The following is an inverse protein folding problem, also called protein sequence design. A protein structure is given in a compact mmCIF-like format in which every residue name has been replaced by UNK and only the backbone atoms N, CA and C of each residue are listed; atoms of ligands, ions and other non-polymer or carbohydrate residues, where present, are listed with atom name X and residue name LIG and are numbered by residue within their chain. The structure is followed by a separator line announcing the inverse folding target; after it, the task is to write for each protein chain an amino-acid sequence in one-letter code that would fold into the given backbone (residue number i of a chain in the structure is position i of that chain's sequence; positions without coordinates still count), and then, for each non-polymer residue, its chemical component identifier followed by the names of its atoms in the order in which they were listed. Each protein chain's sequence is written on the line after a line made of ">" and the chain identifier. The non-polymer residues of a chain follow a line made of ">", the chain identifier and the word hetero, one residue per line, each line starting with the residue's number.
data_IF_925818173302
#
_entry.id   IF_925818173302
#
_cell.length_a   1.000
_cell.length_b   1.000
_cell.length_c   1.000
_cell.angle_alpha   90.00
_cell.angle_beta   90.00
_cell.angle_gamma   90.00
#
_symmetry.space_group_name_H-M   'P 1'
#
loop_
_entity.id
_entity.type
_entity.pdbx_description
1 polymer ?
#
# COMPACT_ATOMS: atom_id res chain seq x y z
N UNK A 1 21.25 -53.77 -23.13
CA UNK A 1 20.94 -53.12 -24.53
C UNK A 1 20.11 -51.79 -24.69
N UNK A 2 21.02 -50.84 -25.00
CA UNK A 2 20.23 -49.16 -24.20
C UNK A 2 19.33 -48.61 -25.47
N UNK A 3 18.39 -48.01 -25.49
CA UNK A 3 17.36 -47.36 -25.82
C UNK A 3 17.96 -45.85 -26.48
N UNK A 4 18.49 -45.82 -27.75
CA UNK A 4 18.24 -44.14 -28.14
C UNK A 4 17.55 -42.91 -28.01
N UNK A 5 17.65 -42.03 -27.38
CA UNK A 5 17.12 -40.77 -27.35
C UNK A 5 16.95 -40.11 -29.03
N UNK A 6 15.53 -39.85 -29.06
CA UNK A 6 15.10 -38.86 -30.43
C UNK A 6 15.79 -37.65 -29.98
N UNK A 7 15.92 -36.43 -31.19
CA UNK A 7 16.51 -35.32 -30.63
C UNK A 7 15.30 -34.26 -30.58
N UNK A 8 15.54 -33.21 -29.84
CA UNK A 8 15.31 -32.19 -29.47
C UNK A 8 14.83 -31.29 -30.97
N UNK A 9 13.00 -30.93 -30.71
CA UNK A 9 12.52 -30.20 -31.49
C UNK A 9 12.40 -28.84 -31.34
N UNK A 10 12.86 -27.66 -31.82
CA UNK A 10 13.10 -26.29 -31.57
C UNK A 10 11.62 -26.22 -31.83
N UNK A 11 11.28 -24.97 -31.24
CA UNK A 11 9.64 -24.34 -31.38
C UNK A 11 10.18 -23.32 -32.54
N UNK A 12 9.17 -23.47 -33.61
CA UNK A 12 9.05 -22.53 -34.83
C UNK A 12 8.60 -21.42 -34.16
N UNK A 13 9.55 -20.30 -35.34
CA UNK A 13 9.19 -19.08 -34.87
C UNK A 13 7.76 -17.96 -35.35
N UNK A 14 6.56 -17.51 -34.32
CA UNK A 14 5.48 -17.31 -34.85
C UNK A 14 5.47 -16.17 -35.77
N UNK A 15 4.80 -16.78 -36.63
CA UNK A 15 4.35 -15.95 -37.91
C UNK A 15 3.88 -14.18 -37.92
N UNK A 16 2.97 -14.01 -36.59
CA UNK A 16 2.31 -12.84 -36.34
C UNK A 16 2.92 -11.30 -35.74
N UNK A 17 4.67 -11.64 -35.38
CA UNK A 17 5.34 -11.01 -34.46
C UNK A 17 5.19 -9.67 -35.18
N UNK A 18 4.82 -9.04 -35.33
CA UNK A 18 4.30 -7.23 -35.59
C UNK A 18 5.98 -6.71 -35.28
N UNK A 19 6.65 -6.42 -36.24
CA UNK A 19 8.19 -5.79 -35.91
C UNK A 19 8.14 -4.49 -35.56
N UNK A 20 7.41 -3.82 -35.56
CA UNK A 20 7.11 -2.36 -34.78
C UNK A 20 6.47 -2.00 -33.22
N UNK A 21 6.19 -3.48 -32.62
CA UNK A 21 5.63 -3.79 -31.24
C UNK A 21 6.79 -3.40 -30.28
N UNK A 22 6.70 -2.24 -29.66
CA UNK A 22 7.39 -1.91 -28.52
C UNK A 22 8.27 -3.10 -27.81
N UNK A 23 9.20 -3.57 -27.53
CA UNK A 23 9.74 -4.24 -26.14
C UNK A 23 8.41 -4.45 -25.30
N UNK A 24 7.68 -5.62 -24.58
CA UNK A 24 7.05 -5.93 -23.58
C UNK A 24 8.11 -5.68 -22.55
N UNK A 25 7.44 -4.40 -21.68
CA UNK A 25 8.12 -4.23 -20.29
C UNK A 25 7.65 -4.89 -19.52
N UNK A 26 8.72 -5.83 -18.53
CA UNK A 26 8.82 -6.60 -17.77
C UNK A 26 8.03 -6.41 -16.09
N UNK A 27 7.67 -5.01 -15.99
CA UNK A 27 7.65 -4.20 -14.40
C UNK A 27 6.12 -3.61 -14.25
N UNK A 28 6.47 -2.84 -15.85
CA UNK A 28 4.96 -1.69 -16.17
C UNK A 28 4.27 -2.09 -16.76
N UNK A 29 2.94 -2.05 -17.04
CA UNK A 29 1.97 -1.55 -15.42
C UNK A 29 2.25 -1.99 -14.78
N UNK A 30 2.48 -1.82 -13.17
CA UNK A 30 1.66 -2.41 -12.41
C UNK A 30 0.06 -3.04 -12.56
N UNK A 31 0.06 -3.71 -12.75
CA UNK A 31 -1.21 -5.10 -12.90
C UNK A 31 -2.44 -5.27 -11.58
N UNK A 32 -1.74 -5.13 -10.59
CA UNK A 32 -2.81 -5.30 -9.23
C UNK A 32 -2.07 -4.91 -8.28
N UNK A 33 -3.10 -4.46 -7.37
CA UNK A 33 -2.90 -3.80 -5.70
C UNK A 33 -1.79 -4.89 -5.22
N UNK A 34 -0.93 -4.46 -4.42
CA UNK A 34 -0.03 -5.47 -3.63
C UNK A 34 -0.57 -5.16 -1.98
N UNK A 35 -0.64 -6.10 -1.58
CA UNK A 35 -1.44 -6.32 -0.04
C UNK A 35 -0.72 -6.36 0.77
N UNK A 36 -0.51 -6.28 2.45
CA UNK A 36 0.21 -6.54 3.18
C UNK A 36 -0.48 -6.85 3.68
N UNK A 37 -0.34 -8.68 4.24
CA UNK A 37 -0.90 -9.87 4.89
C UNK A 37 -0.21 -9.81 6.25
N UNK A 38 -0.99 -10.00 7.46
CA UNK A 38 -0.29 -10.41 8.55
C UNK A 38 -0.17 -12.08 8.91
N UNK A 39 1.24 -12.51 9.23
CA UNK A 39 0.80 -13.58 9.74
C UNK A 39 0.41 -14.31 10.96
N UNK A 40 -0.11 -15.67 11.06
CA UNK A 40 -0.75 -16.08 12.46
C UNK A 40 0.32 -15.90 13.63
N UNK A 41 1.77 -15.83 13.71
CA UNK A 41 3.10 -15.45 15.06
C UNK A 41 2.55 -13.83 15.16
N UNK A 42 2.65 -12.77 13.89
CA UNK A 42 2.02 -11.64 14.06
C UNK A 42 1.05 -11.11 14.74
N UNK A 43 -0.50 -11.86 14.15
CA UNK A 43 -2.04 -11.57 15.19
C UNK A 43 -1.51 -11.58 16.42
N UNK A 44 -0.86 -13.03 16.95
CA UNK A 44 -1.23 -13.28 18.42
C UNK A 44 -0.64 -12.20 18.96
N UNK A 45 1.03 -11.57 18.46
CA UNK A 45 1.63 -10.61 19.04
C UNK A 45 0.81 -9.14 18.95
N UNK A 46 0.13 -8.99 18.04
CA UNK A 46 -0.92 -7.87 18.60
C UNK A 46 -1.90 -7.81 19.48
N UNK A 47 -2.79 -9.50 19.39
CA UNK A 47 -3.64 -9.03 20.37
C UNK A 47 -3.10 -9.47 22.00
N UNK A 48 -2.00 -9.75 21.79
CA UNK A 48 -1.02 -10.01 23.32
C UNK A 48 -0.66 -8.45 23.65
N UNK A 49 -0.09 -7.56 22.83
CA UNK A 49 -0.25 -6.26 23.19
C UNK A 49 -2.08 -5.40 22.90
N UNK A 50 -2.86 -5.54 22.30
CA UNK A 50 -3.80 -5.02 22.73
C UNK A 50 -3.94 -5.16 24.24
N UNK A 51 -4.25 -6.25 24.23
CA UNK A 51 -4.69 -6.74 26.08
C UNK A 51 -3.60 -6.35 26.92
N UNK A 52 -2.40 -6.05 26.58
CA UNK A 52 -1.72 -5.37 27.31
C UNK A 52 -2.30 -3.90 27.39
N UNK A 53 -2.63 -3.38 26.41
CA UNK A 53 -3.05 -1.85 26.37
C UNK A 53 -4.01 -1.73 27.12
N UNK A 54 -5.61 -2.53 26.96
CA UNK A 54 -6.46 -2.27 27.41
C UNK A 54 -6.89 -2.36 28.74
N UNK A 55 -5.62 -2.93 29.62
CA UNK A 55 -5.58 -2.46 31.23
C UNK A 55 -5.39 -1.25 31.66
N UNK A 56 -5.24 -0.53 30.40
CA UNK A 56 -4.26 0.86 30.82
C UNK A 56 -5.09 2.20 30.31
N UNK A 57 -5.96 1.97 28.79
CA UNK A 57 -7.10 2.87 28.56
C UNK A 57 -7.91 3.29 29.21
N UNK A 58 -8.53 4.67 28.98
CA UNK A 58 -9.15 5.21 29.72
C UNK A 58 -10.66 4.31 29.19
N UNK A 59 -10.78 3.83 27.71
CA UNK A 59 -12.46 3.25 27.35
C UNK A 59 -11.69 1.59 27.11
N UNK A 60 -11.49 0.66 28.10
CA UNK A 60 -11.30 -0.65 28.09
C UNK A 60 -12.60 -1.62 26.95
N UNK A 61 -11.91 -2.60 26.37
CA UNK A 61 -13.03 -3.58 25.84
C UNK A 61 -14.83 -3.78 26.71
N UNK A 62 -14.05 -4.23 27.58
CA UNK A 62 -15.11 -5.03 28.35
C UNK A 62 -14.59 -6.35 28.13
N UNK A 63 -15.28 -7.19 28.58
CA UNK A 63 -15.15 -8.84 28.75
C UNK A 63 -15.62 -9.12 27.03
N UNK A 64 -16.74 -9.20 26.54
CA UNK A 64 -17.58 -9.09 25.07
C UNK A 64 -16.45 -8.46 24.03
N UNK A 65 -16.14 -7.29 24.74
CA UNK A 65 -14.64 -6.69 23.61
C UNK A 65 -13.51 -7.85 22.98
N UNK A 66 -13.23 -8.22 24.57
CA UNK A 66 -12.34 -9.37 24.35
C UNK A 66 -11.93 -10.23 23.81
N UNK A 67 -13.58 -11.09 24.13
CA UNK A 67 -14.15 -12.00 22.92
C UNK A 67 -13.98 -12.15 21.71
N UNK A 68 -14.52 -10.65 21.32
CA UNK A 68 -14.70 -10.12 20.01
C UNK A 68 -13.32 -9.94 19.31
N UNK A 69 -12.41 -9.63 20.24
CA UNK A 69 -11.31 -9.37 19.96
C UNK A 69 -10.04 -11.09 19.29
N UNK A 70 -10.87 -11.73 20.03
CA UNK A 70 -9.98 -13.16 20.46
C UNK A 70 -10.62 -13.93 18.62
N UNK A 71 -12.10 -13.74 18.28
CA UNK A 71 -12.71 -14.11 17.41
C UNK A 71 -12.28 -13.34 16.26
N UNK A 72 -11.66 -12.12 16.13
CA UNK A 72 -10.81 -11.48 14.99
C UNK A 72 -9.68 -12.35 14.67
N UNK A 73 -9.06 -12.29 15.69
CA UNK A 73 -7.50 -13.04 15.57
C UNK A 73 -7.89 -14.31 15.25
N UNK A 74 -8.97 -15.27 15.43
CA UNK A 74 -9.90 -16.49 14.66
C UNK A 74 -9.68 -16.43 13.31
N UNK A 75 -10.52 -15.58 12.96
CA UNK A 75 -10.89 -15.35 11.56
C UNK A 75 -9.53 -15.01 10.79
N UNK A 76 -8.64 -14.16 11.08
CA UNK A 76 -7.72 -13.67 10.63
C UNK A 76 -6.69 -14.59 10.29
N UNK A 77 -6.33 -15.47 11.25
CA UNK A 77 -5.75 -16.53 11.69
C UNK A 77 -6.02 -17.96 10.34
N UNK A 78 -7.18 -18.07 10.12
CA UNK A 78 -7.96 -19.01 8.72
C UNK A 78 -8.12 -18.56 7.76
N UNK A 79 -6.56 -18.18 7.04
CA UNK A 79 -6.01 -17.92 5.67
C UNK A 79 -7.08 -18.36 4.46
N UNK A 80 -7.15 -19.78 4.93
CA UNK A 80 -7.71 -20.77 3.59
C UNK A 80 -9.56 -20.92 3.56
N UNK A 81 -10.21 -19.81 4.50
CA UNK A 81 -11.47 -20.01 4.88
C UNK A 81 -12.10 -18.38 4.49
N UNK A 82 -10.80 -17.44 4.03
CA UNK A 82 -11.15 -15.76 3.69
C UNK A 82 -12.30 -15.61 3.27
N UNK A 83 -12.58 -16.90 2.23
CA UNK A 83 -13.75 -16.23 1.15
C UNK A 83 -15.40 -16.65 1.86
N UNK A 84 -15.31 -17.39 2.67
CA UNK A 84 -16.47 -17.92 3.39
C UNK A 84 -16.80 -17.76 4.71
N UNK A 85 -15.49 -16.92 5.45
CA UNK A 85 -15.88 -16.20 6.61
C UNK A 85 -16.15 -14.85 6.51
N UNK A 86 -17.37 -14.30 7.46
CA UNK A 86 -17.12 -13.00 7.43
C UNK A 86 -16.76 -12.34 9.52
N UNK A 87 -16.63 -10.93 9.13
CA UNK A 87 -16.85 -10.47 10.82
C UNK A 87 -18.28 -10.06 10.87
N UNK A 88 -18.68 -10.63 12.05
CA UNK A 88 -20.01 -9.91 13.34
C UNK A 88 -20.20 -8.42 13.20
N UNK A 89 -21.21 -7.93 13.35
CA UNK A 89 -21.08 -6.36 13.50
C UNK A 89 -20.64 -5.96 15.19
N UNK A 90 -20.71 -6.70 15.90
CA UNK A 90 -19.46 -6.98 17.24
C UNK A 90 -18.04 -6.39 16.92
N UNK A 91 -17.39 -7.47 16.37
CA UNK A 91 -16.23 -7.58 15.55
C UNK A 91 -15.79 -6.14 14.86
N UNK A 92 -16.60 -5.65 14.36
CA UNK A 92 -16.32 -4.57 13.54
C UNK A 92 -16.41 -3.28 14.52
N UNK A 93 -17.35 -3.34 15.45
CA UNK A 93 -17.32 -2.36 16.40
C UNK A 93 -16.25 -2.02 17.03
N UNK A 94 -15.57 -3.49 17.78
CA UNK A 94 -14.61 -3.36 18.58
C UNK A 94 -13.21 -2.70 17.64
N UNK A 95 -13.35 -3.24 16.07
CA UNK A 95 -12.26 -2.80 15.50
C UNK A 95 -11.91 -1.26 15.42
N UNK A 96 -13.31 -0.45 15.32
CA UNK A 96 -13.95 0.86 15.31
C UNK A 96 -13.49 1.75 16.53
N UNK A 97 -13.40 1.00 18.28
CA UNK A 97 -13.29 1.10 19.44
C UNK A 97 -11.93 1.15 19.24
N UNK A 98 -11.10 0.30 18.90
CA UNK A 98 -9.02 0.55 19.04
C UNK A 98 -8.56 1.08 18.90
N UNK A 99 -9.70 1.88 17.26
CA UNK A 99 -8.83 3.10 16.14
C UNK A 99 -9.32 3.73 17.36
N UNK A 100 -10.11 4.72 17.97
CA UNK A 100 -9.91 5.35 19.27
C UNK A 100 -9.45 5.35 20.09
N UNK A 101 -8.51 4.71 20.55
CA UNK A 101 -7.31 4.68 21.64
C UNK A 101 -6.22 5.96 21.83
N UNK A 102 -5.86 6.49 22.76
CA UNK A 102 -4.88 7.12 22.95
C UNK A 102 -3.51 7.39 21.64
N UNK A 103 -3.03 7.77 21.14
CA UNK A 103 -1.72 8.09 20.62
C UNK A 103 -0.76 6.94 20.93
N UNK A 104 -0.40 6.56 22.19
CA UNK A 104 0.61 5.76 22.49
C UNK A 104 -0.30 4.63 21.96
N UNK A 105 -0.91 4.16 22.43
CA UNK A 105 -1.73 2.77 22.38
C UNK A 105 -2.41 2.59 21.03
N UNK A 106 -2.70 3.16 20.12
CA UNK A 106 -3.06 3.24 18.64
C UNK A 106 -2.32 1.92 18.05
N UNK A 107 -1.40 2.18 17.79
CA UNK A 107 -0.50 1.46 17.05
C UNK A 107 -0.93 -0.09 16.91
N UNK A 108 -1.22 -1.07 17.65
CA UNK A 108 -1.61 -2.42 17.52
C UNK A 108 -2.77 -2.21 17.23
N UNK A 109 -3.75 -1.62 17.36
CA UNK A 109 -5.25 -1.26 16.87
C UNK A 109 -4.68 -0.74 15.27
N UNK A 110 -3.84 -0.44 14.68
CA UNK A 110 -3.92 0.15 13.42
C UNK A 110 -3.22 -1.39 12.89
N UNK A 111 -2.40 -2.12 13.03
CA UNK A 111 -1.60 -3.11 12.89
C UNK A 111 -2.85 -4.42 13.06
N UNK A 112 -3.73 -4.54 13.89
CA UNK A 112 -5.02 -5.27 13.64
C UNK A 112 -5.74 -4.94 12.46
N UNK A 113 -6.25 -3.59 12.40
CA UNK A 113 -6.83 -3.16 10.90
C UNK A 113 -6.68 -3.33 9.73
N UNK A 114 -5.37 -3.32 9.59
CA UNK A 114 -4.55 -3.67 8.54
C UNK A 114 -4.77 -4.97 7.76
N UNK A 115 -4.36 -6.13 8.88
CA UNK A 115 -4.89 -7.58 9.06
C UNK A 115 -6.51 -7.64 8.62
N UNK A 116 -7.32 -7.06 9.16
CA UNK A 116 -8.78 -6.95 8.65
C UNK A 116 -9.05 -6.20 7.46
N UNK A 117 -7.83 -5.20 6.77
CA UNK A 117 -8.01 -4.89 5.58
C UNK A 117 -7.88 -5.57 4.27
N UNK A 118 -7.29 -6.95 4.77
CA UNK A 118 -6.50 -7.75 4.09
C UNK A 118 -7.68 -9.06 3.58
N UNK A 119 -8.39 -9.24 4.61
CA UNK A 119 -9.88 -10.06 4.84
C UNK A 119 -10.60 -9.22 3.93
N UNK A 120 -11.49 -10.47 2.84
CA UNK A 120 -12.37 -9.84 1.92
C UNK A 120 -13.61 -8.75 2.51
N UNK A 121 -14.20 -9.39 4.01
CA UNK A 121 -15.28 -8.77 4.39
C UNK A 121 -14.93 -7.75 5.46
N UNK A 122 -13.43 -7.56 6.02
CA UNK A 122 -13.08 -6.66 6.74
C UNK A 122 -13.26 -5.05 6.87
N UNK A 123 -13.26 -4.66 4.89
CA UNK A 123 -13.51 -3.45 5.05
C UNK A 123 -14.75 -3.03 4.61
N UNK A 124 -15.82 -3.77 5.05
CA UNK A 124 -17.32 -3.60 5.14
C UNK A 124 -17.21 -3.54 6.60
N UNK A 125 -16.76 -4.42 7.17
CA UNK A 125 -16.93 -4.10 8.98
C UNK A 125 -16.90 -2.98 8.98
N UNK A 126 -15.78 -2.86 8.64
CA UNK A 126 -15.42 -1.33 9.32
C UNK A 126 -16.15 -0.23 9.07
N UNK A 127 -16.40 0.04 7.40
CA UNK A 127 -17.22 0.86 6.66
C UNK A 127 -18.60 0.61 7.34
N UNK A 128 -19.33 0.04 7.99
CA UNK A 128 -20.45 -0.33 9.10
C UNK A 128 -20.09 0.73 9.97
N UNK A 129 -19.12 0.09 11.01
CA UNK A 129 -18.56 0.80 12.24
C UNK A 129 -18.28 2.34 12.32
N UNK A 130 -18.27 2.40 11.24
CA UNK A 130 -17.67 4.08 10.94
C UNK A 130 -18.78 4.91 9.71
N UNK A 131 -19.70 3.81 9.94
CA UNK A 131 -20.93 4.49 8.74
C UNK A 131 -20.37 4.64 6.93
N UNK A 132 -19.32 5.19 6.94
CA UNK A 132 -19.21 4.54 5.27
C UNK A 132 -17.17 4.00 5.13
N UNK A 133 -17.02 3.78 4.19
CA UNK A 133 -15.58 3.40 4.20
C UNK A 133 -14.93 4.86 3.71
N UNK A 134 -15.79 5.55 3.60
CA UNK A 134 -14.92 7.42 4.08
C UNK A 134 -14.66 7.75 4.88
N UNK A 135 -15.68 8.03 5.65
CA UNK A 135 -15.30 7.85 7.47
C UNK A 135 -13.89 6.88 7.80
N UNK A 136 -14.04 5.89 7.53
CA UNK A 136 -13.47 4.53 7.86
C UNK A 136 -11.43 5.33 8.04
N UNK A 137 -11.25 5.31 6.28
CA UNK A 137 -9.90 5.75 5.89
C UNK A 137 -9.69 7.31 6.52
N UNK A 138 -10.67 8.15 6.64
CA UNK A 138 -10.60 9.69 6.94
C UNK A 138 -10.33 9.47 8.73
N UNK A 139 -10.27 8.12 9.28
CA UNK A 139 -10.02 8.27 10.83
C UNK A 139 -8.69 7.77 11.00
N UNK A 140 -8.19 6.28 9.72
CA UNK A 140 -6.79 6.25 9.77
C UNK A 140 -5.81 7.27 9.85
N UNK A 141 -6.35 7.93 8.12
CA UNK A 141 -5.64 8.71 8.03
C UNK A 141 -5.24 10.46 9.19
N UNK A 142 -6.13 10.46 9.84
CA UNK A 142 -6.14 11.67 10.68
C UNK A 142 -5.42 10.81 12.06
N UNK A 143 -5.28 9.85 12.35
CA UNK A 143 -4.53 8.78 13.21
C UNK A 143 -3.06 9.66 13.05
N UNK A 144 -2.52 9.14 11.88
CA UNK A 144 -1.62 9.13 11.27
C UNK A 144 -1.05 10.70 11.21
N UNK A 145 -1.93 11.55 10.44
CA UNK A 145 -2.01 12.84 10.49
C UNK A 145 -1.50 14.02 12.39
N UNK A 146 -2.17 13.36 13.25
CA UNK A 146 -1.85 13.53 14.54
C UNK A 146 -0.75 12.94 15.21
N UNK A 147 -0.26 11.75 14.59
CA UNK A 147 0.89 11.41 15.47
C UNK A 147 2.12 11.17 14.39
N UNK A 148 2.17 11.69 13.60
CA UNK A 148 3.47 11.86 12.49
C UNK A 148 4.82 11.58 12.59
N UNK A 149 5.07 11.65 14.36
CA UNK A 149 6.45 11.75 14.71
C UNK A 149 6.53 10.14 15.43
N UNK A 150 5.09 9.06 15.44
CA UNK A 150 5.91 8.14 16.34
C UNK A 150 5.52 7.61 15.22
N UNK A 151 6.59 6.57 15.12
CA UNK A 151 7.10 5.29 13.80
C UNK A 151 5.91 4.78 13.85
N UNK A 152 5.87 4.00 14.69
CA UNK A 152 5.07 2.27 15.08
C UNK A 152 3.76 3.21 14.41
N UNK A 153 2.93 4.24 14.66
CA UNK A 153 2.00 4.52 14.18
C UNK A 153 1.83 4.91 12.57
N UNK A 154 3.31 5.42 12.36
CA UNK A 154 3.05 5.89 10.83
C UNK A 154 3.37 5.09 10.05
N UNK A 155 4.21 3.73 10.23
CA UNK A 155 4.13 2.67 9.63
C UNK A 155 3.14 2.13 9.91
N UNK A 156 2.08 1.41 10.84
CA UNK A 156 0.79 0.47 10.85
C UNK A 156 -0.18 1.53 9.90
N UNK A 157 -0.55 2.99 10.09
CA UNK A 157 -1.33 3.35 8.87
C UNK A 157 -0.90 3.12 7.52
N UNK A 158 0.17 3.53 7.49
CA UNK A 158 0.59 3.23 5.89
C UNK A 158 0.26 2.33 5.72
N UNK A 159 0.13 1.25 5.92
CA UNK A 159 -0.10 -0.49 5.92
C UNK A 159 -1.37 -0.72 5.77
N UNK A 160 -1.86 -0.48 7.13
CA UNK A 160 -3.79 -0.18 6.56
C UNK A 160 -4.38 0.50 5.54
N UNK A 161 -3.76 1.58 5.35
CA UNK A 161 -4.18 2.46 3.92
C UNK A 161 -3.87 1.55 2.75
N UNK A 162 -2.78 1.37 2.67
CA UNK A 162 -2.07 0.25 1.45
C UNK A 162 -3.35 -0.94 1.29
N UNK A 163 -3.70 -1.72 2.13
CA UNK A 163 -4.56 -2.96 2.48
C UNK A 163 -6.05 -2.41 1.57
N UNK A 164 -6.59 -1.21 2.82
CA UNK A 164 -7.67 -0.38 2.05
C UNK A 164 -8.02 -0.07 0.81
N UNK A 165 -6.77 0.35 0.10
CA UNK A 165 -6.61 0.42 -1.59
C UNK A 165 -6.95 -0.96 -2.46
N UNK A 166 -6.47 -2.11 -1.69
CA UNK A 166 -6.29 -3.17 -2.43
C UNK A 166 -7.84 -4.42 -2.35
N UNK A 167 -9.24 -2.77 -1.68
CA UNK A 167 -10.46 -3.56 -1.36
C UNK A 167 -11.63 -2.90 -2.63
N UNK A 168 -11.75 -3.46 -3.67
CA UNK A 168 -12.45 -3.60 -4.78
C UNK A 168 -14.00 -2.44 -4.31
N UNK A 169 -14.57 -2.50 -3.08
CA UNK A 169 -15.53 -1.97 -2.44
C UNK A 169 -14.77 -0.67 -2.15
N UNK A 170 -14.03 -0.61 -1.75
CA UNK A 170 -13.32 0.47 -1.12
C UNK A 170 -12.15 1.39 -1.91
N UNK A 171 -12.08 0.68 -2.85
CA UNK A 171 -11.36 1.65 -3.74
C UNK A 171 -11.98 2.39 -4.71
N UNK A 172 -13.51 1.75 -5.04
CA UNK A 172 -14.52 1.86 -6.03
C UNK A 172 -15.33 3.39 -5.15
N UNK A 173 -15.39 3.17 -3.56
CA UNK A 173 -15.88 4.43 -3.08
C UNK A 173 -15.32 5.63 -3.09
N UNK A 174 -13.51 5.20 -3.02
CA UNK A 174 -12.83 6.10 -3.11
C UNK A 174 -12.60 7.05 -4.58
N UNK A 175 -12.67 6.18 -5.46
CA UNK A 175 -12.50 6.69 -6.89
C UNK A 175 -14.28 7.27 -7.18
N UNK A 176 -15.16 7.67 -6.37
CA UNK A 176 -15.81 7.93 -7.17
C UNK A 176 -16.56 9.18 -5.78
N UNK A 177 -15.79 9.31 -4.83
CA UNK A 177 -16.35 10.32 -4.03
C UNK A 177 -15.80 11.01 -3.36
N UNK A 178 -15.50 12.42 -2.44
CA UNK A 178 -15.10 12.94 -2.11
C UNK A 178 -13.98 13.09 -1.37
N UNK A 179 -14.24 11.86 -0.77
CA UNK A 179 -13.18 11.35 0.04
C UNK A 179 -11.87 10.80 -0.13
N UNK A 180 -11.71 10.52 -1.67
CA UNK A 180 -10.51 10.16 -2.12
C UNK A 180 -9.65 11.40 -2.12
N UNK A 181 -9.94 12.29 -2.34
CA UNK A 181 -9.20 13.85 -2.41
C UNK A 181 -8.49 14.04 -1.08
N UNK A 182 -9.69 13.46 0.14
CA UNK A 182 -9.65 14.02 1.39
C UNK A 182 -8.74 12.71 1.71
N UNK A 183 -8.58 11.18 1.76
CA UNK A 183 -7.75 10.47 1.56
C UNK A 183 -6.31 10.62 1.41
N UNK A 184 -6.67 11.03 0.21
CA UNK A 184 -5.29 11.53 -0.53
C UNK A 184 -4.35 12.47 0.08
N UNK A 185 -5.11 13.60 0.46
CA UNK A 185 -4.84 14.55 1.16
C UNK A 185 -4.00 14.88 2.40
N UNK A 186 -4.57 13.75 3.25
CA UNK A 186 -4.73 12.93 4.22
C UNK A 186 -3.35 12.18 4.12
N UNK A 187 -3.27 11.39 3.11
CA UNK A 187 -2.22 10.77 3.30
C UNK A 187 -0.47 11.22 2.75
N UNK A 188 -0.97 12.12 1.88
CA UNK A 188 0.10 13.02 1.49
C UNK A 188 0.45 14.13 2.85
N UNK A 189 -0.42 14.75 3.31
CA UNK A 189 0.48 15.36 4.13
C UNK A 189 0.91 14.51 5.52
N UNK A 190 0.47 13.32 5.69
CA UNK A 190 1.21 12.44 6.30
C UNK A 190 2.86 12.22 6.11
N UNK A 191 2.70 11.95 4.34
CA UNK A 191 4.12 11.68 3.67
C UNK A 191 5.04 12.70 4.18
N UNK A 192 4.21 13.80 4.17
CA UNK A 192 4.87 15.31 4.22
C UNK A 192 5.77 15.22 5.71
N UNK A 193 4.53 15.07 6.40
CA UNK A 193 4.71 14.96 7.89
C UNK A 193 6.44 14.14 8.37
N UNK A 194 5.72 12.69 8.25
CA UNK A 194 7.08 11.68 8.12
C UNK A 194 8.56 11.92 7.32
N UNK A 195 8.05 12.51 6.20
CA UNK A 195 9.69 13.11 5.12
C UNK A 195 10.10 14.37 6.53
N UNK A 196 9.50 15.42 6.91
CA UNK A 196 9.83 16.31 7.94
C UNK A 196 10.05 15.95 9.24
N UNK A 197 9.90 14.62 9.70
CA UNK A 197 10.55 14.53 11.30
C UNK A 197 11.97 13.18 10.65
N UNK A 198 12.27 12.94 9.30
CA UNK A 198 13.25 12.34 9.07
C UNK A 198 12.98 11.19 9.34
N UNK A 199 11.31 10.20 8.98
CA UNK A 199 11.24 8.94 9.14
C UNK A 199 11.03 8.37 7.78
N UNK A 200 11.04 9.35 6.26
CA UNK A 200 11.03 8.55 5.37
C UNK A 200 12.65 8.18 5.08
N UNK A 201 13.87 8.68 5.35
CA UNK A 201 15.31 7.95 5.39
C UNK A 201 14.94 6.51 6.44
N UNK A 202 13.70 6.23 7.00
CA UNK A 202 13.56 4.84 7.51
C UNK A 202 13.16 3.85 6.77
N UNK A 203 14.09 2.59 7.08
CA UNK A 203 13.95 1.26 5.75
C UNK A 203 12.13 1.46 5.82
N UNK A 204 11.51 0.86 6.89
CA UNK A 204 10.45 0.69 7.22
C UNK A 204 9.34 1.34 6.85
N UNK A 205 9.25 2.62 6.99
CA UNK A 205 8.28 4.15 6.46
C UNK A 205 8.60 3.67 4.72
N UNK A 206 10.11 3.67 4.66
CA UNK A 206 9.46 4.09 2.94
C UNK A 206 9.38 2.47 2.28
N UNK A 207 9.60 1.60 3.13
CA UNK A 207 8.88 0.55 2.35
C UNK A 207 7.24 0.43 2.48
N UNK A 208 6.58 1.05 3.70
CA UNK A 208 5.27 1.13 3.45
C UNK A 208 4.51 2.42 2.63
N UNK A 209 5.35 3.35 2.37
CA UNK A 209 4.84 4.32 1.61
C UNK A 209 5.45 4.33 0.51
N UNK A 210 6.45 3.60 -0.43
CA UNK A 210 6.37 3.04 -1.74
C UNK A 210 5.08 2.41 -1.74
N UNK A 211 5.11 1.30 -0.89
CA UNK A 211 3.51 0.09 -1.57
C UNK A 211 2.22 1.26 -1.45
N UNK A 212 2.06 2.01 -0.72
CA UNK A 212 0.43 3.23 -0.74
C UNK A 212 0.81 3.42 -2.05
N UNK A 213 2.23 4.48 -2.68
CA UNK A 213 2.11 4.90 -3.85
C UNK A 213 1.87 4.29 -4.85
N UNK A 214 2.32 3.18 -5.11
CA UNK A 214 1.83 2.21 -6.16
C UNK A 214 0.78 1.79 -6.00
N UNK A 215 0.33 1.67 -4.72
CA UNK A 215 -1.20 1.17 -5.04
C UNK A 215 -2.23 2.04 -5.43
N UNK A 216 -2.09 3.47 -5.29
CA UNK A 216 -2.69 4.61 -5.36
C UNK A 216 -2.67 4.82 -7.05
N UNK A 217 -0.96 4.63 -7.74
CA UNK A 217 -0.99 4.79 -8.83
C UNK A 217 -1.40 3.73 -10.03
N UNK A 218 -1.78 2.65 -8.87
CA UNK A 218 -2.34 1.37 -9.97
C UNK A 218 -3.45 1.70 -10.12
N UNK A 219 -4.42 1.98 -8.66
CA UNK A 219 -6.20 3.04 -8.44
C UNK A 219 -6.43 4.27 -9.79
N UNK A 220 -5.07 4.72 -9.74
CA UNK A 220 -5.15 6.28 -10.63
C UNK A 220 -5.12 6.14 -12.08
N UNK A 221 -4.05 4.99 -12.61
CA UNK A 221 -4.03 4.53 -13.63
C UNK A 221 -4.86 3.57 -13.97
N UNK A 222 -6.11 2.80 -13.00
CA UNK A 222 -7.18 2.12 -13.46
C UNK A 222 -6.51 0.75 -14.16
N UNK A 223 -5.04 0.27 -13.46
CA UNK A 223 -4.32 -0.88 -13.92
C UNK A 223 -4.94 -2.07 -13.26
N UNK A 224 -5.11 -2.08 -12.01
CA UNK A 224 -5.26 -2.84 -11.20
C UNK A 224 -6.67 -3.48 -11.70
N UNK A 225 -6.50 -5.20 -11.35
CA UNK A 225 -8.24 -6.03 -11.49
C UNK A 225 -9.00 -5.93 -10.69
N UNK A 226 -10.39 -5.43 -11.21
CA UNK A 226 -11.44 -5.08 -10.58
C UNK A 226 -11.64 -3.45 -10.93
N UNK A 227 -11.37 -2.82 -11.00
CA UNK A 227 -11.62 -1.40 -11.64
C UNK A 227 -12.23 -1.52 -13.67
N UNK A 228 -13.31 -1.47 -13.45
CA UNK A 228 -13.91 -1.06 -14.91
C UNK A 228 -13.93 0.07 -15.56
N UNK A 229 -12.56 0.04 -16.36
CA UNK A 229 -12.41 1.13 -17.08
C UNK A 229 -11.97 2.69 -16.56
N UNK A 230 -11.54 3.18 -17.89
CA UNK A 230 -10.32 3.56 -17.24
C UNK A 230 -10.75 5.43 -16.41
N UNK A 231 -9.60 5.57 -14.89
CA UNK A 231 -9.91 6.58 -14.33
C UNK A 231 -8.60 7.04 -14.14
N UNK A 232 -8.19 8.16 -14.91
CA UNK A 232 -7.32 9.13 -14.92
C UNK A 232 -7.69 9.70 -13.36
N UNK A 233 -7.23 9.60 -11.67
CA UNK A 233 -8.11 10.51 -10.82
C UNK A 233 -7.81 12.18 -11.44
N UNK A 234 -8.35 13.47 -10.48
CA UNK A 234 -8.12 14.42 -10.99
C UNK A 234 -6.57 14.71 -10.87
N UNK A 235 -6.29 15.67 -12.08
CA UNK A 235 -4.63 15.44 -12.38
C UNK A 235 -3.63 15.87 -11.31
N UNK A 236 -4.62 16.36 -10.10
CA UNK A 236 -3.66 16.44 -8.97
C UNK A 236 -3.40 15.05 -8.45
N UNK A 237 -3.69 14.21 -8.24
CA UNK A 237 -3.08 12.96 -7.64
C UNK A 237 -2.43 12.27 -8.37
N UNK A 238 -2.04 12.17 -9.79
CA UNK A 238 -0.36 12.34 -10.52
C UNK A 238 0.77 13.08 -9.72
N UNK A 239 0.38 14.58 -9.92
CA UNK A 239 1.38 15.69 -9.47
C UNK A 239 1.57 15.28 -8.12
N UNK A 240 0.53 14.67 -7.20
CA UNK A 240 0.92 14.07 -5.77
C UNK A 240 1.58 12.78 -5.82
N UNK A 241 0.95 12.17 -6.57
CA UNK A 241 2.13 10.97 -6.40
C UNK A 241 3.67 11.12 -6.65
N UNK A 242 3.51 11.52 -7.84
CA UNK A 242 5.26 12.33 -8.11
C UNK A 242 5.84 13.06 -6.84
N UNK A 243 5.44 14.05 -6.74
CA UNK A 243 5.67 14.62 -5.23
C UNK A 243 6.37 13.92 -4.35
N UNK A 244 5.27 12.95 -3.28
CA UNK A 244 5.50 11.92 -2.68
C UNK A 244 6.90 11.10 -3.28
N UNK A 245 6.77 10.70 -4.30
CA UNK A 245 7.95 10.17 -4.75
C UNK A 245 9.11 10.28 -4.80
N UNK A 246 9.46 11.72 -4.92
CA UNK A 246 10.37 12.37 -5.06
C UNK A 246 10.49 12.73 -4.13
N UNK A 247 9.99 13.18 -2.67
CA UNK A 247 10.33 12.84 -1.00
C UNK A 247 10.88 12.12 -0.78
N UNK A 248 10.49 10.68 -0.90
CA UNK A 248 10.75 9.77 -0.70
C UNK A 248 12.25 9.00 -1.03
N UNK A 249 12.35 9.31 -2.14
CA UNK A 249 13.70 9.65 -2.81
C UNK A 249 14.99 10.14 -2.74
N UNK A 250 14.31 11.41 -2.42
CA UNK A 250 15.60 12.25 -2.11
C UNK A 250 15.70 11.63 -0.39
N UNK A 251 14.64 11.54 0.54
CA UNK A 251 15.09 11.19 1.68
C UNK A 251 16.27 9.68 1.44
N UNK A 252 15.53 8.76 0.79
CA UNK A 252 16.46 7.75 0.73
C UNK A 252 18.23 7.48 0.48
N UNK A 253 18.54 9.05 -0.76
CA UNK A 253 19.39 9.42 -1.05
C UNK A 253 20.43 9.41 -0.01
N UNK A 254 20.02 10.52 1.13
CA UNK A 254 20.69 10.56 2.37
C UNK A 254 20.53 9.75 3.12
N UNK A 255 19.10 8.67 3.00
CA UNK A 255 19.81 7.49 3.84
C UNK A 255 20.80 6.31 4.38
N UNK A 256 21.63 6.64 5.12
CA UNK A 256 22.39 5.54 5.26
C UNK A 256 22.04 3.88 5.73
N UNK A 257 21.11 3.37 5.56
CA UNK A 257 19.74 2.26 5.63
C UNK A 257 18.98 2.19 4.23
N UNK A 258 19.09 1.99 3.15
CA UNK A 258 18.21 2.00 1.55
C UNK A 258 17.17 1.24 2.09
N UNK A 259 16.31 1.82 1.91
CA UNK A 259 14.99 0.40 1.29
C UNK A 259 15.07 0.07 -0.50
N UNK A 260 15.74 -1.10 -0.88
CA UNK A 260 15.69 -1.63 -2.27
C UNK A 260 13.97 -1.55 -2.39
N UNK A 261 13.07 -2.16 -1.58
CA UNK A 261 12.40 -2.32 -1.84
C UNK A 261 11.27 -1.14 -1.81
N UNK A 262 11.47 -0.41 -0.84
CA UNK A 262 10.67 1.16 -1.29
C UNK A 262 10.89 1.95 -2.60
N UNK A 263 11.93 1.72 -2.89
CA UNK A 263 12.20 2.41 -3.95
C UNK A 263 12.03 2.26 -4.99
N UNK A 264 12.30 0.85 -5.03
CA UNK A 264 11.50 -0.11 -6.39
C UNK A 264 9.82 0.24 -6.17
N UNK A 265 9.23 0.10 -5.46
CA UNK A 265 7.67 0.47 -5.50
C UNK A 265 7.20 1.85 -5.75
N UNK A 266 8.38 3.21 -5.60
CA UNK A 266 8.15 4.03 -5.07
C UNK A 266 8.56 4.49 -7.23
N UNK A 267 9.46 4.31 -7.85
CA UNK A 267 9.91 3.81 -9.54
C UNK A 267 8.78 3.20 -10.10
N UNK A 268 8.43 2.07 -9.39
CA UNK A 268 6.95 1.70 -10.55
C UNK A 268 5.88 2.34 -10.41
N UNK A 269 5.43 2.96 -8.82
CA UNK A 269 4.67 4.23 -8.94
C UNK A 269 4.32 5.10 -9.85
N UNK A 270 5.22 6.39 -9.97
CA UNK A 270 5.91 6.76 -11.30
C UNK A 270 5.63 6.39 -12.64
N UNK A 271 6.48 5.35 -12.94
CA UNK A 271 6.41 4.56 -14.19
C UNK A 271 4.93 3.55 -14.22
N UNK A 272 4.14 3.30 -13.38
CA UNK A 272 2.88 2.91 -14.24
C UNK A 272 1.91 4.25 -14.27
N UNK A 273 1.90 5.50 -13.89
CA UNK A 273 1.44 6.61 -14.68
C UNK A 273 1.98 6.98 -15.64
N UNK A 274 3.05 6.99 -16.04
CA UNK A 274 3.63 7.58 -16.99
C UNK A 274 3.54 6.66 -18.45
N UNK A 275 3.43 5.41 -18.12
CA UNK A 275 2.72 4.44 -19.41
C UNK A 275 1.54 4.68 -19.81
N UNK A 276 0.69 5.52 -18.71
CA UNK A 276 -1.22 5.91 -19.07
C UNK A 276 -0.65 6.97 -19.84
N UNK A 277 0.31 7.46 -19.92
CA UNK A 277 0.00 9.27 -20.82
C UNK A 277 -0.15 10.10 -19.71
N UNK A 278 0.59 9.82 -18.08
CA UNK A 278 0.86 10.94 -17.25
C UNK A 278 1.80 10.72 -16.23
N UNK A 279 3.01 11.17 -17.23
CA UNK A 279 4.18 11.45 -16.61
C UNK A 279 3.92 13.23 -15.70
N UNK A 280 4.60 13.08 -14.64
CA UNK A 280 5.01 14.38 -13.75
C UNK A 280 5.47 15.08 -14.94
N UNK A 281 5.11 17.10 -14.98
CA UNK A 281 5.70 17.81 -15.34
C UNK A 281 7.35 17.78 -14.81
N UNK A 282 7.82 18.15 -15.77
CA UNK A 282 9.76 17.91 -15.92
C UNK A 282 10.50 18.73 -14.37
N UNK A 283 9.57 19.97 -14.76
CA UNK A 283 9.90 21.16 -13.40
C UNK A 283 9.81 20.65 -12.33
N UNK A 284 9.25 19.99 -12.15
CA UNK A 284 8.83 19.10 -10.91
C UNK A 284 9.60 17.62 -10.51
N UNK A 285 9.25 16.75 -11.64
CA UNK A 285 10.48 15.43 -11.23
C UNK A 285 12.03 15.88 -11.94
N UNK A 286 12.52 16.73 -12.27
CA UNK A 286 14.05 16.70 -12.80
C UNK A 286 15.05 16.19 -11.48
N UNK A 287 14.21 16.73 -10.65
CA UNK A 287 15.57 15.96 -9.32
C UNK A 287 15.06 14.95 -8.50
N UNK A 288 14.11 14.32 -8.62
CA UNK A 288 13.71 13.00 -8.35
C UNK A 288 14.26 12.20 -9.40
N UNK A 289 14.49 12.12 -10.94
CA UNK A 289 15.14 11.80 -12.00
C UNK A 289 16.25 11.14 -11.57
N UNK A 290 17.11 12.92 -11.29
CA UNK A 290 18.83 12.59 -10.49
C UNK A 290 18.70 11.41 -9.27
N UNK A 291 17.76 11.25 -8.10
CA UNK A 291 18.09 10.81 -7.19
C UNK A 291 17.40 9.32 -7.53
N UNK A 292 16.40 9.32 -8.76
CA UNK A 292 16.66 8.14 -8.87
C UNK A 292 17.86 6.97 -9.40
N UNK A 293 18.27 7.45 -10.45
CA UNK A 293 19.43 7.50 -11.45
C UNK A 293 20.46 6.43 -9.93
N UNK A 294 21.06 7.80 -9.19
CA UNK A 294 21.63 7.45 -8.17
C UNK A 294 21.52 6.17 -7.24
N UNK A 295 19.79 6.49 -6.62
CA UNK A 295 19.77 4.69 -5.83
C UNK A 295 19.68 3.78 -7.04
N UNK A 296 19.27 3.78 -7.80
CA UNK A 296 18.90 2.75 -8.64
C UNK A 296 20.69 2.06 -9.02
N UNK A 297 21.58 3.24 -9.60
CA UNK A 297 23.06 2.18 -9.84
C UNK A 297 23.45 1.92 -8.37
N UNK A 298 23.46 2.82 -7.29
CA UNK A 298 23.52 2.59 -6.03
C UNK A 298 23.21 0.93 -5.62
N UNK A 299 21.91 0.47 -5.70
CA UNK A 299 21.10 -0.72 -5.49
C UNK A 299 21.49 -1.57 -6.88
N UNK A 300 21.39 -1.69 -7.23
CA UNK A 300 22.17 -2.47 -8.93
C UNK A 300 20.55 -3.57 -9.00
N UNK A 301 20.91 -4.53 -9.84
CA UNK A 301 19.59 -5.76 -10.06
C UNK A 301 18.37 -5.13 -9.94
N UNK A 302 17.35 -5.54 -9.89
CA UNK A 302 15.40 -4.84 -9.91
C UNK A 302 15.48 -3.53 -10.20
N UNK A 303 16.29 -2.25 -9.20
CA UNK A 303 16.10 -1.54 -9.04
C UNK A 303 16.69 -0.47 -10.42
N UNK A 304 17.65 -1.25 -11.31
CA UNK A 304 18.55 -0.54 -12.41
C UNK A 304 17.82 -0.92 -13.41
N UNK A 305 16.65 -2.20 -13.01
CA UNK A 305 15.87 -2.45 -14.52
C UNK A 305 14.30 -1.75 -14.59
N UNK A 306 14.02 -1.60 -13.26
CA UNK A 306 12.73 -1.08 -13.31
C UNK A 306 12.90 0.48 -13.62
N UNK A 307 14.09 1.43 -13.10
CA UNK A 307 14.11 2.77 -13.57
C UNK A 307 14.71 2.57 -15.31
N UNK A 308 15.15 1.76 -15.88
CA UNK A 308 15.45 1.58 -17.51
C UNK A 308 14.13 1.46 -18.17
N UNK A 309 13.25 0.67 -17.30
CA UNK A 309 11.45 0.98 -17.89
C UNK A 309 10.74 1.83 -17.80
N UNK A 310 11.07 2.39 -16.86
CA UNK A 310 10.71 4.13 -16.25
C UNK A 310 11.11 5.11 -17.00
N UNK A 311 12.37 5.65 -18.15
CA UNK A 311 13.09 5.91 -19.00
C UNK A 311 12.44 5.72 -20.31
N UNK A 312 12.24 4.21 -20.44
CA UNK A 312 11.39 3.84 -21.55
C UNK A 312 9.91 3.91 -21.75
N UNK A 313 9.36 4.71 -20.65
CA UNK A 313 8.36 5.43 -20.90
C UNK A 313 8.23 6.71 -20.42
N UNK A 314 9.26 7.22 -20.89
CA UNK A 314 9.41 8.99 -20.75
C UNK A 314 9.66 9.45 -19.87
N UNK A 315 9.77 8.68 -18.51
CA UNK A 315 10.45 9.56 -17.25
C UNK A 315 11.99 9.54 -17.13
#
# INVERSE_FOLDING_TARGET
>A
GGAAAAPNANPSPNPNANPNAAPALKHLPLRSFVPLPATAAQLDKMVAKLLEFDAVVPTPLGEDGRIALENIRATLANTSRYHSSKFSDAQGRVLAALLRWPAAQVFPALDITRAALAHPDGGRSLSVAFGSAAAAIAHVAGVLKANADAMPVVVTSLKALSNALCRSDIAAALASGPGFAEAFDAVAAAASAAHAHGGAGNKAIAGALGTLLLNLSALAAGTARGGSGPRVGPSDVVDRVAALTGLLLEAQVQSAKKSADGIVRALLAVGTLAQQGHAPPEASWAAAKQNAATLASALGGDAVAVWEECQAVGL
#
